data_IF_727719231148
#
_entry.id   IF_727719231148
#
_cell.length_a   1.000
_cell.length_b   1.000
_cell.length_c   1.000
_cell.angle_alpha   90.00
_cell.angle_beta   90.00
_cell.angle_gamma   90.00
#
_symmetry.space_group_name_H-M   'P 1'
#
loop_
_entity.id
_entity.type
_entity.pdbx_description
1 polymer ?
#
# COMPACT_ATOMS: atom_id res chain seq x y z
N UNK A 1 5.51 32.49 9.03
CA UNK A 1 4.77 32.12 7.85
C UNK A 1 4.52 31.86 6.60
N UNK A 2 5.40 30.63 6.05
CA UNK A 2 5.47 30.55 4.71
C UNK A 2 4.44 29.74 4.13
N UNK A 3 3.65 30.45 3.22
CA UNK A 3 2.76 29.91 2.43
C UNK A 3 3.37 28.96 1.63
N UNK A 4 3.28 27.80 1.46
CA UNK A 4 3.74 26.37 0.86
C UNK A 4 2.96 26.58 -0.25
N UNK A 5 3.15 26.83 -1.56
CA UNK A 5 2.40 26.38 -3.17
C UNK A 5 1.48 24.68 -3.04
N UNK A 6 0.50 24.79 -2.99
CA UNK A 6 -0.55 23.18 -2.86
C UNK A 6 -0.41 22.87 -4.68
N UNK A 7 0.78 22.42 -5.28
CA UNK A 7 1.04 21.79 -6.44
C UNK A 7 0.35 20.96 -6.18
N UNK A 8 -0.85 20.47 -6.22
CA UNK A 8 -1.69 19.30 -6.88
C UNK A 8 -1.71 18.78 -8.45
N UNK A 9 -0.24 18.15 -8.36
CA UNK A 9 -0.05 17.00 -9.21
C UNK A 9 -1.04 15.83 -9.37
N UNK A 10 -2.18 16.20 -9.42
CA UNK A 10 -3.53 15.28 -9.96
C UNK A 10 -3.53 14.80 -11.72
N UNK A 11 -2.66 13.69 -11.70
CA UNK A 11 -2.51 12.99 -12.47
C UNK A 11 -3.84 12.47 -12.44
N UNK A 12 -4.90 13.04 -13.69
CA UNK A 12 -5.84 11.94 -13.89
C UNK A 12 -5.93 10.48 -14.39
N UNK A 13 -6.01 9.41 -13.12
CA UNK A 13 -5.91 8.33 -13.47
C UNK A 13 -7.52 7.85 -13.06
N UNK A 14 -8.19 6.88 -13.88
CA UNK A 14 -9.47 6.60 -13.96
C UNK A 14 -10.16 5.69 -12.73
N UNK A 15 -9.48 5.63 -12.26
CA UNK A 15 -9.76 4.54 -10.83
C UNK A 15 -9.56 5.16 -9.34
N UNK A 16 -10.60 4.57 -8.73
CA UNK A 16 -10.72 4.77 -7.36
C UNK A 16 -8.97 5.07 -6.71
N UNK A 17 -8.93 6.02 -6.01
CA UNK A 17 -7.84 5.99 -5.19
C UNK A 17 -7.74 6.59 -3.63
N UNK A 18 -7.23 5.95 -2.45
CA UNK A 18 -7.00 6.14 -1.67
C UNK A 18 -6.92 7.85 -1.22
N UNK A 19 -7.54 8.74 -0.97
CA UNK A 19 -7.42 9.89 -0.05
C UNK A 19 -6.12 10.15 0.85
N UNK A 20 -5.47 11.24 0.36
CA UNK A 20 -3.64 11.73 1.10
C UNK A 20 -3.85 12.67 1.57
N UNK A 21 -3.22 13.33 2.36
CA UNK A 21 -2.61 14.58 2.35
C UNK A 21 -1.43 14.48 2.39
N UNK A 22 -0.39 15.80 1.36
CA UNK A 22 0.75 15.94 1.20
C UNK A 22 1.21 16.78 2.65
N UNK A 23 2.00 16.13 3.37
CA UNK A 23 2.56 16.89 4.66
C UNK A 23 3.74 17.78 4.02
N UNK A 24 4.61 16.88 3.22
CA UNK A 24 6.36 17.48 2.80
C UNK A 24 6.03 17.45 1.71
N UNK A 25 6.32 18.44 0.67
CA UNK A 25 7.31 18.28 -0.53
C UNK A 25 8.28 18.91 -1.24
N UNK A 26 9.55 18.14 -1.85
CA UNK A 26 10.58 18.44 -1.43
C UNK A 26 10.92 17.87 -3.01
N UNK A 27 10.87 18.96 -4.13
CA UNK A 27 11.65 18.81 -5.49
C UNK A 27 10.30 18.04 -6.02
N UNK A 28 10.66 16.41 -6.84
CA UNK A 28 10.06 15.36 -6.95
C UNK A 28 9.76 14.20 -6.03
N UNK A 29 9.38 14.50 -4.67
CA UNK A 29 9.55 13.69 -3.47
C UNK A 29 8.13 14.14 -2.92
N UNK A 30 7.07 13.30 -2.56
CA UNK A 30 6.34 13.74 -1.78
C UNK A 30 6.07 12.94 -0.26
N UNK A 31 5.64 13.58 0.71
CA UNK A 31 5.39 13.03 1.88
C UNK A 31 3.56 12.28 1.93
N UNK A 32 3.35 11.84 1.87
CA UNK A 32 1.91 11.34 1.94
C UNK A 32 1.64 10.59 3.08
N UNK A 33 0.53 11.31 4.04
CA UNK A 33 -0.34 10.58 4.72
C UNK A 33 -1.92 10.29 4.17
N UNK A 34 -1.39 9.03 4.60
CA UNK A 34 -3.24 8.51 4.36
C UNK A 34 -3.61 7.98 5.63
N UNK A 35 -4.68 8.61 5.53
CA UNK A 35 -5.65 8.21 6.91
C UNK A 35 -5.96 6.48 7.16
N UNK A 36 -7.01 5.94 7.69
CA UNK A 36 -7.41 4.71 8.12
C UNK A 36 -7.93 4.16 6.83
N UNK A 37 -7.15 3.00 6.37
CA UNK A 37 -7.65 2.63 5.39
C UNK A 37 -7.97 1.15 5.53
N UNK A 38 -9.10 0.69 4.53
CA UNK A 38 -9.65 -1.06 5.07
C UNK A 38 -9.11 -1.96 4.09
N UNK A 39 -7.84 -2.56 4.76
CA UNK A 39 -7.20 -3.23 2.99
C UNK A 39 -7.06 -5.02 2.90
N UNK A 40 -7.73 -5.34 1.56
CA UNK A 40 -7.49 -6.69 1.54
C UNK A 40 -6.31 -7.08 1.04
N UNK A 41 -5.57 -8.05 1.96
CA UNK A 41 -4.21 -8.02 1.94
C UNK A 41 -3.77 -9.94 1.60
N UNK A 42 -3.21 -10.40 0.89
CA UNK A 42 -2.25 -11.62 0.73
C UNK A 42 -0.94 -11.78 0.98
N UNK A 43 -0.05 -13.08 1.30
CA UNK A 43 0.87 -13.47 1.60
C UNK A 43 0.81 -14.47 0.59
N UNK A 44 2.19 -14.66 -0.06
CA UNK A 44 2.65 -15.53 -0.93
C UNK A 44 3.90 -15.96 -0.69
N UNK A 45 4.95 -16.67 -0.68
CA UNK A 45 5.94 -17.29 -0.70
C UNK A 45 6.49 -17.03 -1.77
N UNK A 46 7.79 -17.00 -1.69
CA UNK A 46 8.94 -16.77 -3.01
C UNK A 46 9.10 -15.40 -3.45
N UNK A 47 10.15 -15.04 -4.69
CA UNK A 47 10.69 -14.10 -4.76
C UNK A 47 9.80 -12.97 -5.44
N UNK A 48 10.02 -11.50 -5.32
CA UNK A 48 9.05 -10.54 -5.86
C UNK A 48 8.31 -10.51 -7.18
N UNK A 49 9.09 -11.22 -8.24
CA UNK A 49 9.07 -11.40 -9.24
C UNK A 49 7.33 -12.17 -9.86
N UNK A 50 8.01 -13.73 -9.35
CA UNK A 50 6.62 -14.48 -9.58
C UNK A 50 5.74 -14.63 -8.52
N UNK A 51 6.32 -14.22 -7.05
CA UNK A 51 5.28 -13.78 -5.43
C UNK A 51 4.23 -12.82 -6.11
N UNK A 52 4.44 -11.43 -6.93
CA UNK A 52 3.38 -10.33 -7.36
C UNK A 52 2.70 -10.75 -8.31
N UNK A 53 3.06 -11.66 -8.86
CA UNK A 53 1.86 -11.87 -10.53
C UNK A 53 0.96 -12.88 -9.50
N UNK A 54 0.82 -13.80 -8.72
CA UNK A 54 0.26 -15.17 -7.59
C UNK A 54 -0.21 -14.08 -6.77
N UNK A 55 -0.06 -13.25 -5.95
CA UNK A 55 -0.24 -12.20 -5.52
C UNK A 55 -1.54 -11.71 -5.84
N UNK A 56 -1.51 -10.88 -7.10
CA UNK A 56 -2.40 -10.19 -7.38
C UNK A 56 -3.83 -10.99 -8.36
N UNK A 57 -3.14 -11.63 -8.72
CA UNK A 57 -4.07 -13.07 -8.80
C UNK A 57 -5.10 -13.48 -7.76
N UNK A 58 -4.58 -13.44 -6.77
CA UNK A 58 -5.66 -13.96 -5.07
C UNK A 58 -6.66 -12.95 -4.82
N UNK A 59 -5.74 -11.45 -4.73
CA UNK A 59 -6.94 -10.25 -4.34
C UNK A 59 -7.75 -10.31 -5.73
N UNK A 60 -7.01 -9.96 -6.89
CA UNK A 60 -8.50 -10.29 -8.03
C UNK A 60 -9.71 -11.06 -8.23
N UNK A 61 -9.05 -12.28 -7.64
CA UNK A 61 -10.34 -13.26 -7.71
C UNK A 61 -10.97 -12.87 -6.74
N UNK A 62 -10.75 -12.33 -5.07
CA UNK A 62 -11.66 -11.65 -4.06
C UNK A 62 -12.68 -10.70 -4.80
N UNK A 63 -11.76 -9.49 -5.24
CA UNK A 63 -12.16 -8.40 -5.73
C UNK A 63 -13.72 -8.47 -6.63
N UNK A 64 -13.54 -9.77 -7.66
CA UNK A 64 -14.53 -10.11 -8.54
C UNK A 64 -15.33 -11.55 -8.03
N UNK A 65 -15.52 -11.28 -6.41
CA UNK A 65 -16.78 -12.41 -6.33
C UNK A 65 -16.15 -13.50 -5.55
N UNK A 66 -14.85 -14.31 -6.04
CA UNK A 66 -14.33 -14.90 -4.81
C UNK A 66 -14.40 -14.71 -3.22
N UNK A 67 -15.11 -14.22 -2.74
CA UNK A 67 -15.13 -13.46 -1.17
C UNK A 67 -16.83 -14.70 -0.84
N UNK A 68 -16.42 -14.47 0.64
CA UNK A 68 -17.64 -15.30 1.55
C UNK A 68 -19.30 -15.21 0.54
N UNK A 69 -19.14 -13.44 0.58
CA UNK A 69 -21.09 -12.76 0.25
C UNK A 69 -20.81 -13.01 -1.02
N UNK A 70 -19.99 -13.78 -2.21
CA UNK A 70 -20.13 -13.35 -3.70
C UNK A 70 -20.20 -11.96 -4.31
N UNK A 71 -19.40 -10.87 -3.68
CA UNK A 71 -20.11 -9.97 -3.93
C UNK A 71 -18.73 -9.22 -4.63
N UNK A 72 -19.19 -8.55 -5.60
CA UNK A 72 -17.96 -7.78 -6.67
C UNK A 72 -18.00 -6.29 -6.09
N UNK A 73 -16.64 -6.31 -5.68
CA UNK A 73 -15.70 -4.76 -5.41
C UNK A 73 -15.26 -3.95 -6.23
N UNK A 74 -15.25 -2.86 -6.59
CA UNK A 74 -14.66 -2.05 -7.39
C UNK A 74 -13.11 -2.01 -7.43
N UNK A 75 -12.59 -1.93 -8.65
CA UNK A 75 -11.11 -2.08 -8.36
C UNK A 75 -10.87 -0.83 -8.21
N UNK A 76 -9.28 -0.94 -7.42
CA UNK A 76 -8.82 0.62 -6.84
C UNK A 76 -7.47 0.25 -7.39
N UNK A 77 -7.31 1.64 -7.38
CA UNK A 77 -5.23 1.73 -7.39
C UNK A 77 -4.40 2.80 -6.40
N UNK A 78 -3.59 2.62 -6.50
CA UNK A 78 -2.80 1.55 -6.61
C UNK A 78 -2.59 0.56 -6.06
N UNK A 79 -1.91 -0.62 -6.71
CA UNK A 79 -2.11 -1.91 -5.70
C UNK A 79 -0.96 -1.92 -5.42
N UNK A 80 -0.44 -2.53 -4.21
CA UNK A 80 0.56 -2.14 -3.44
C UNK A 80 1.04 -3.62 -2.85
N UNK A 81 2.87 -3.93 -3.43
CA UNK A 81 3.42 -4.84 -2.57
C UNK A 81 4.38 -4.71 -1.52
N UNK A 82 4.60 -5.45 -0.95
CA UNK A 82 6.05 -5.54 -0.35
C UNK A 82 6.57 -6.39 0.34
N UNK A 83 7.90 -7.05 0.33
CA UNK A 83 8.19 -7.79 1.28
C UNK A 83 8.66 -7.98 2.47
N UNK A 84 8.18 -9.05 2.62
CA UNK A 84 8.07 -9.41 4.47
C UNK A 84 9.70 -9.94 4.88
N UNK A 85 10.12 -8.39 4.43
CA UNK A 85 11.59 -8.61 5.30
C UNK A 85 11.91 -9.67 6.53
N UNK A 86 12.92 -10.24 6.78
CA UNK A 86 13.12 -10.98 8.20
C UNK A 86 12.72 -10.57 9.62
N UNK A 87 11.87 -10.47 10.51
CA UNK A 87 12.05 -9.96 11.36
C UNK A 87 13.23 -10.32 12.07
N UNK A 88 13.93 -9.06 11.82
CA UNK A 88 15.48 -8.68 13.01
C UNK A 88 14.70 -8.75 14.51
N UNK A 89 14.77 -9.58 14.98
CA UNK A 89 14.33 -9.60 16.25
C UNK A 89 15.67 -8.92 16.95
N UNK A 90 15.83 -7.79 17.06
CA UNK A 90 16.86 -7.04 17.99
C UNK A 90 16.34 -7.72 19.46
N UNK A 91 16.70 -9.10 19.69
CA UNK A 91 16.99 -9.38 21.30
C UNK A 91 17.87 -8.54 22.15
N UNK A 92 17.25 -7.19 22.80
CA UNK A 92 17.95 -6.52 23.59
C UNK A 92 18.25 -7.59 24.90
N UNK A 93 19.55 -7.87 24.45
CA UNK A 93 19.37 -8.06 25.67
C UNK A 93 19.87 -7.87 27.13
N UNK A 94 19.39 -7.97 28.17
CA UNK A 94 20.03 -7.06 29.33
C UNK A 94 21.25 -6.42 29.44
N UNK A 95 21.53 -5.34 28.98
CA UNK A 95 22.71 -4.68 29.91
C UNK A 95 23.01 -4.93 31.26
N UNK A 96 23.98 -5.96 30.86
CA UNK A 96 24.61 -5.97 32.42
C UNK A 96 25.70 -5.00 32.77
N UNK A 97 25.60 -4.14 33.54
CA UNK A 97 26.61 -3.34 34.03
C UNK A 97 26.64 -1.96 33.54
#
# INVERSE_FOLDING_TARGET
>A
MKMGVLGSVAGKRSSLEPDYRVEVQDGDIELRVYGKLLLASTVVPGGYGDASGLAFRRLAGFIFGRNTGQEKISMTAPVRCRSQGLQVTTRHGPFLH
#
